data_IF_444470522797
#
_entry.id   IF_444470522797
#
_cell.length_a   1.000
_cell.length_b   1.000
_cell.length_c   1.000
_cell.angle_alpha   90.00
_cell.angle_beta   90.00
_cell.angle_gamma   90.00
#
_symmetry.space_group_name_H-M   'P 1'
#
loop_
_entity.id
_entity.type
_entity.pdbx_description
1 polymer ?
#
# COMPACT_ATOMS: atom_id res chain seq x y z
N UNK A 1 -45.64 -29.07 16.12
CA UNK A 1 -44.47 -28.79 16.20
C UNK A 1 -43.98 -28.63 14.13
N UNK A 2 -44.48 -27.40 13.91
CA UNK A 2 -44.31 -27.63 12.81
C UNK A 2 -42.65 -26.66 12.93
N UNK A 3 -41.40 -27.28 11.92
CA UNK A 3 -40.07 -26.98 11.88
C UNK A 3 -40.15 -25.91 10.84
N UNK A 4 -40.57 -24.57 11.11
CA UNK A 4 -39.99 -23.27 10.66
C UNK A 4 -38.23 -23.38 10.08
N UNK A 5 -37.33 -24.42 9.65
CA UNK A 5 -36.30 -24.49 9.41
C UNK A 5 -35.80 -24.12 7.92
N UNK A 6 -36.21 -23.49 7.16
CA UNK A 6 -35.41 -22.47 5.95
C UNK A 6 -36.26 -21.26 5.33
N UNK A 7 -35.85 -20.14 5.53
CA UNK A 7 -36.80 -19.30 4.79
C UNK A 7 -35.24 -19.41 3.97
N UNK A 8 -34.87 -19.44 2.70
CA UNK A 8 -34.52 -19.50 1.71
C UNK A 8 -34.84 -17.97 0.57
N UNK A 9 -34.24 -17.13 0.76
CA UNK A 9 -34.40 -15.61 0.39
C UNK A 9 -33.32 -15.51 -1.13
N UNK A 10 -33.36 -15.38 -2.08
CA UNK A 10 -33.02 -15.34 -3.45
C UNK A 10 -32.75 -13.76 -3.69
N UNK A 11 -31.60 -13.09 -2.75
CA UNK A 11 -32.04 -12.01 -3.49
C UNK A 11 -30.84 -11.81 -4.78
N UNK A 12 -31.09 -11.50 -6.00
CA UNK A 12 -30.58 -11.38 -7.12
C UNK A 12 -29.71 -9.95 -7.07
N UNK A 13 -28.76 -9.86 -6.16
CA UNK A 13 -27.89 -8.62 -6.47
C UNK A 13 -26.67 -8.46 -7.43
N UNK A 14 -27.16 -7.75 -8.43
CA UNK A 14 -26.09 -7.30 -9.50
C UNK A 14 -24.92 -7.27 -8.84
N UNK A 15 -23.80 -8.22 -9.85
CA UNK A 15 -22.48 -7.95 -8.84
C UNK A 15 -21.98 -6.43 -9.98
N UNK A 16 -22.47 -5.79 -11.05
CA UNK A 16 -21.85 -4.85 -11.67
C UNK A 16 -22.75 -3.29 -11.28
N UNK A 17 -23.01 -3.43 -10.53
CA UNK A 17 -23.73 -2.77 -9.73
C UNK A 17 -24.05 -2.57 -8.39
N UNK A 18 -22.82 -1.74 -7.41
CA UNK A 18 -23.80 -2.01 -5.83
C UNK A 18 -24.88 -0.95 -5.63
N UNK A 19 -25.65 -0.83 -6.37
CA UNK A 19 -26.97 -0.37 -6.30
C UNK A 19 -27.62 -1.25 -5.08
N UNK A 20 -27.40 -1.18 -3.94
CA UNK A 20 -28.57 -1.94 -3.19
C UNK A 20 -29.71 -1.01 -3.03
N UNK A 21 -30.83 -1.39 -3.24
CA UNK A 21 -32.21 -0.82 -2.94
C UNK A 21 -32.68 -0.48 -1.42
N UNK A 22 -33.68 0.87 -0.78
CA UNK A 22 -33.76 0.31 0.21
C UNK A 22 -34.35 -0.40 0.99
N UNK A 23 -35.27 -1.21 0.01
CA UNK A 23 -35.84 -2.72 0.62
C UNK A 23 -34.96 -3.59 0.51
N UNK A 24 -33.89 -3.66 -0.51
CA UNK A 24 -32.93 -5.05 -0.01
C UNK A 24 -31.84 -5.03 1.04
N UNK A 25 -31.73 -3.49 1.23
CA UNK A 25 -30.81 -3.04 2.59
C UNK A 25 -31.81 -3.81 3.88
N UNK A 26 -32.99 -3.37 4.35
CA UNK A 26 -33.85 -3.43 4.86
C UNK A 26 -33.84 -5.38 5.19
N UNK A 27 -34.34 -5.95 3.85
CA UNK A 27 -34.04 -7.46 3.59
C UNK A 27 -33.16 -7.98 4.10
N UNK A 28 -31.37 -7.69 4.19
CA UNK A 28 -30.31 -7.72 4.21
C UNK A 28 -30.07 -7.89 5.84
N UNK A 29 -30.26 -6.38 6.08
CA UNK A 29 -30.80 -6.44 7.33
C UNK A 29 -31.31 -7.56 8.81
N UNK A 30 -32.23 -7.75 8.46
CA UNK A 30 -33.56 -8.67 8.74
C UNK A 30 -32.73 -10.09 9.12
N UNK A 31 -32.12 -10.86 7.71
CA UNK A 31 -31.34 -11.54 7.45
C UNK A 31 -30.33 -11.81 8.47
N UNK A 32 -29.81 -10.27 8.36
CA UNK A 32 -28.49 -10.63 9.35
C UNK A 32 -28.39 -10.50 11.05
N UNK A 33 -29.60 -9.78 11.13
CA UNK A 33 -30.44 -9.58 12.57
C UNK A 33 -30.62 -11.25 13.23
N UNK A 34 -31.18 -11.60 12.00
CA UNK A 34 -32.14 -13.29 12.56
C UNK A 34 -30.85 -13.83 12.70
N UNK A 35 -29.13 -14.17 11.61
CA UNK A 35 -28.25 -15.23 11.54
C UNK A 35 -27.56 -14.57 12.84
N UNK A 36 -27.69 -13.47 13.45
CA UNK A 36 -26.63 -13.38 14.91
C UNK A 36 -27.40 -13.32 16.41
N UNK A 37 -28.27 -14.08 15.92
CA UNK A 37 -29.01 -14.32 17.24
C UNK A 37 -29.65 -12.87 18.36
N UNK A 38 -30.89 -12.54 18.76
CA UNK A 38 -31.12 -11.66 19.62
C UNK A 38 -30.98 -11.65 20.46
N UNK A 39 -29.95 -10.19 20.55
CA UNK A 39 -29.60 -9.37 21.23
C UNK A 39 -29.88 -7.93 20.96
N UNK A 40 -30.19 -6.82 21.36
CA UNK A 40 -30.93 -5.27 21.66
C UNK A 40 -29.13 -4.43 20.53
N UNK A 41 -29.54 -5.07 19.25
CA UNK A 41 -28.80 -4.70 18.09
C UNK A 41 -29.75 -2.51 17.91
N UNK A 42 -29.01 -1.95 18.37
CA UNK A 42 -29.58 -0.71 17.93
C UNK A 42 -28.83 -0.06 16.35
N UNK A 43 -30.16 -0.78 15.92
CA UNK A 43 -30.15 -0.59 14.16
C UNK A 43 -29.31 0.67 13.68
N UNK A 44 -28.14 0.35 13.96
CA UNK A 44 -27.67 2.11 13.11
C UNK A 44 -27.61 2.41 12.12
N UNK A 45 -28.62 3.29 11.40
CA UNK A 45 -29.18 4.00 10.28
C UNK A 45 -28.10 3.60 9.16
N UNK A 46 -28.57 2.76 8.01
CA UNK A 46 -27.63 2.48 6.73
C UNK A 46 -27.23 4.06 6.91
N UNK A 47 -25.54 4.17 5.98
CA UNK A 47 -25.54 5.28 5.74
C UNK A 47 -24.53 4.92 4.63
N UNK A 48 -24.29 5.94 3.59
CA UNK A 48 -23.12 6.21 2.34
C UNK A 48 -21.95 7.44 3.07
N UNK A 49 -21.12 6.80 3.39
CA UNK A 49 -19.84 7.61 3.43
C UNK A 49 -19.01 7.52 2.35
N UNK A 50 -18.56 8.96 1.90
CA UNK A 50 -17.90 9.53 1.04
C UNK A 50 -16.63 10.03 1.30
N UNK A 51 -15.40 8.93 0.66
CA UNK A 51 -14.31 9.63 1.26
C UNK A 51 -13.16 10.55 -0.31
N UNK A 52 -12.98 11.04 -0.28
CA UNK A 52 -12.37 11.86 -1.56
C UNK A 52 -10.87 12.48 -1.13
N UNK A 53 -10.01 11.50 -1.54
CA UNK A 53 -8.76 12.19 -1.90
C UNK A 53 -8.23 13.21 -3.14
N UNK A 54 -8.71 12.95 -3.97
CA UNK A 54 -8.73 13.81 -5.09
C UNK A 54 -8.39 15.16 -4.99
N UNK A 55 -8.36 15.82 -3.60
CA UNK A 55 -8.13 17.04 -3.55
C UNK A 55 -8.72 18.55 -3.91
N UNK A 56 -9.85 17.78 -5.07
CA UNK A 56 -11.22 18.70 -5.54
C UNK A 56 -12.32 18.46 -5.31
N UNK A 57 -13.08 19.50 -4.98
CA UNK A 57 -14.48 18.74 -5.36
C UNK A 57 -15.45 17.80 -6.26
N UNK A 58 -16.05 17.48 -5.62
CA UNK A 58 -16.76 15.84 -6.25
C UNK A 58 -18.46 16.17 -6.35
N UNK A 59 -18.66 16.32 -7.21
CA UNK A 59 -20.57 16.56 -7.81
C UNK A 59 -21.13 15.30 -7.87
N UNK A 60 -22.03 15.17 -7.51
CA UNK A 60 -23.10 13.59 -7.64
C UNK A 60 -24.09 14.29 -7.88
N UNK A 61 -25.09 13.26 -8.46
CA UNK A 61 -26.41 13.74 -8.81
C UNK A 61 -27.45 12.23 -8.04
N UNK A 62 -28.11 12.54 -7.26
CA UNK A 62 -29.24 11.79 -7.43
C UNK A 62 -30.60 11.95 -7.99
N UNK A 63 -31.58 11.72 -7.76
CA UNK A 63 -32.60 11.46 -8.71
C UNK A 63 -33.57 13.21 -8.61
N UNK A 64 -33.10 13.51 -7.33
CA UNK A 64 -34.01 14.92 -6.74
C UNK A 64 -32.90 15.98 -6.40
N UNK A 65 -31.69 15.42 -5.92
CA UNK A 65 -30.96 16.13 -4.99
C UNK A 65 -29.45 16.53 -5.73
N UNK A 66 -28.60 17.22 -5.67
CA UNK A 66 -26.81 17.40 -5.97
C UNK A 66 -26.27 17.40 -4.90
N UNK A 67 -25.47 16.92 -4.67
CA UNK A 67 -24.22 16.92 -3.45
C UNK A 67 -23.22 17.06 -3.63
N UNK A 68 -22.22 17.76 -3.27
CA UNK A 68 -21.09 18.58 -3.06
C UNK A 68 -20.16 18.24 -2.20
N UNK A 69 -19.14 18.19 -2.51
CA UNK A 69 -18.06 17.62 -0.94
C UNK A 69 -16.53 17.97 -1.78
N UNK A 70 -15.76 18.38 -0.47
CA UNK A 70 -14.66 18.39 -1.05
C UNK A 70 -13.39 17.48 -0.30
N UNK A 71 -13.75 16.59 0.95
CA UNK A 71 -12.67 15.47 1.63
C UNK A 71 -13.78 14.60 1.95
N UNK A 72 -14.59 14.39 2.78
CA UNK A 72 -15.35 13.22 2.95
C UNK A 72 -17.29 13.98 3.15
N UNK A 73 -17.46 13.06 2.88
CA UNK A 73 -19.54 13.34 3.59
C UNK A 73 -20.30 12.20 3.89
N UNK A 74 -20.59 12.73 5.08
CA UNK A 74 -21.53 10.73 5.17
C UNK A 74 -23.55 11.90 5.47
N UNK A 75 -24.05 10.60 4.67
CA UNK A 75 -25.26 10.55 3.87
C UNK A 75 -26.09 9.55 5.58
N UNK A 76 -26.79 9.74 6.36
CA UNK A 76 -27.47 8.94 6.66
C UNK A 76 -29.02 8.64 6.64
N UNK A 77 -29.49 7.23 6.26
CA UNK A 77 -30.52 6.96 5.49
C UNK A 77 -31.06 7.27 4.07
N UNK A 78 -29.91 7.40 3.29
CA UNK A 78 -29.60 7.48 2.09
C UNK A 78 -28.95 6.44 1.37
N UNK A 79 -29.43 5.85 0.11
CA UNK A 79 -28.87 5.30 -0.63
C UNK A 79 -28.36 5.99 -1.77
N UNK A 80 -27.16 5.77 -2.87
CA UNK A 80 -26.45 6.36 -4.05
C UNK A 80 -26.52 5.71 -4.86
N UNK A 81 -26.76 5.01 -6.31
CA UNK A 81 -26.28 4.47 -6.78
C UNK A 81 -24.94 4.84 -7.69
N UNK A 82 -23.76 4.02 -7.07
CA UNK A 82 -22.66 3.98 -7.41
C UNK A 82 -22.03 3.11 -8.93
N UNK A 83 -21.94 3.50 -9.66
CA UNK A 83 -20.86 4.81 -9.66
C UNK A 83 -21.81 5.65 -11.03
N UNK A 84 -23.55 5.45 -11.24
CA UNK A 84 -23.61 6.46 -11.58
C UNK A 84 -24.39 7.75 -11.21
N UNK A 85 -24.58 8.07 -10.15
CA UNK A 85 -24.59 9.41 -9.09
C UNK A 85 -23.36 10.01 -9.71
N UNK A 86 -22.37 9.71 -9.87
CA UNK A 86 -21.23 10.35 -10.01
C UNK A 86 -21.24 11.84 -11.25
N UNK A 87 -21.36 13.29 -11.36
CA UNK A 87 -21.37 13.79 -12.23
C UNK A 87 -20.10 14.48 -12.77
N UNK A 88 -19.62 15.12 -11.85
CA UNK A 88 -18.21 16.21 -11.79
C UNK A 88 -17.18 15.77 -10.66
N UNK A 89 -16.03 16.12 -11.23
CA UNK A 89 -14.65 15.90 -10.61
C UNK A 89 -14.04 16.99 -11.23
N UNK A 90 -14.30 18.44 -10.04
CA UNK A 90 -13.03 19.50 -10.53
C UNK A 90 -13.62 20.38 -11.53
N UNK A 91 -15.19 20.28 -11.73
CA UNK A 91 -15.95 20.75 -12.83
C UNK A 91 -16.03 20.14 -14.06
N UNK A 92 -15.44 18.87 -14.31
CA UNK A 92 -14.79 18.08 -15.54
C UNK A 92 -16.27 16.90 -15.71
N UNK A 93 -16.85 16.64 -16.29
CA UNK A 93 -17.60 15.35 -16.99
C UNK A 93 -17.09 14.19 -16.62
N UNK A 94 -17.76 13.55 -16.06
CA UNK A 94 -17.20 12.10 -16.57
C UNK A 94 -18.06 11.91 -17.95
N UNK A 95 -17.06 11.16 -18.54
CA UNK A 95 -17.17 10.70 -20.09
C UNK A 95 -17.99 8.94 -20.11
N UNK A 96 -17.37 8.60 -19.54
CA UNK A 96 -17.38 7.03 -18.99
C UNK A 96 -16.93 6.06 -17.96
N UNK A 97 -17.50 4.96 -17.60
CA UNK A 97 -16.86 4.34 -16.45
C UNK A 97 -16.43 2.71 -17.53
N UNK A 98 -15.02 2.83 -16.81
CA UNK A 98 -14.46 1.28 -17.41
C UNK A 98 -14.41 0.40 -15.87
N UNK A 99 -14.56 -0.80 -16.31
CA UNK A 99 -14.13 -2.06 -15.03
C UNK A 99 -12.97 -1.71 -14.88
N UNK A 100 -13.30 -1.50 -13.26
CA UNK A 100 -12.11 -1.73 -12.52
C UNK A 100 -11.42 -3.00 -12.31
N UNK A 101 -10.30 -3.82 -12.88
CA UNK A 101 -9.98 -5.26 -13.13
C UNK A 101 -9.33 -5.27 -11.35
N UNK A 102 -8.91 -4.61 -10.67
CA UNK A 102 -7.78 -4.45 -9.56
C UNK A 102 -8.13 -5.37 -8.00
N UNK A 103 -8.88 -4.98 -7.42
CA UNK A 103 -9.06 -4.72 -5.83
C UNK A 103 -7.57 -4.59 -5.00
N UNK A 104 -7.48 -3.35 -5.05
CA UNK A 104 -6.28 -3.16 -3.34
C UNK A 104 -6.55 -3.05 -1.97
N UNK A 105 -8.18 -4.40 -1.57
CA UNK A 105 -8.72 -4.62 -0.59
C UNK A 105 -7.83 -6.12 -0.10
N UNK A 106 -7.05 -5.71 0.94
CA UNK A 106 -6.33 -6.67 1.37
C UNK A 106 -6.87 -7.48 2.84
N UNK A 107 -8.35 -6.96 2.63
CA UNK A 107 -9.23 -7.75 3.25
C UNK A 107 -10.87 -8.18 2.79
N UNK A 108 -11.03 -8.72 1.45
CA UNK A 108 -12.26 -8.90 0.80
C UNK A 108 -13.15 -9.72 1.64
N UNK A 109 -12.39 -10.45 2.93
CA UNK A 109 -12.98 -11.12 3.87
C UNK A 109 -13.71 -10.41 4.58
N UNK A 110 -13.86 -8.92 4.89
CA UNK A 110 -14.14 -7.85 5.96
C UNK A 110 -15.64 -7.45 5.84
N UNK A 111 -15.56 -7.34 4.36
CA UNK A 111 -16.79 -6.83 3.75
C UNK A 111 -18.02 -7.53 3.07
N UNK A 112 -19.09 -7.15 3.08
CA UNK A 112 -20.33 -8.06 2.58
C UNK A 112 -20.29 -7.88 1.17
N UNK A 113 -20.20 -6.90 0.43
CA UNK A 113 -19.87 -6.73 -0.84
C UNK A 113 -18.36 -5.48 -1.35
N UNK A 114 -17.78 -5.72 -2.42
CA UNK A 114 -16.50 -4.83 -3.08
C UNK A 114 -16.61 -4.40 -4.24
N UNK A 115 -16.50 -3.46 -4.84
CA UNK A 115 -16.96 -2.75 -6.28
C UNK A 115 -15.92 -2.04 -6.66
N UNK A 116 -15.34 -1.89 -7.63
CA UNK A 116 -14.32 -1.16 -8.17
C UNK A 116 -14.78 -0.75 -9.49
N UNK A 117 -14.60 0.71 -9.68
CA UNK A 117 -14.89 1.39 -11.26
C UNK A 117 -13.33 2.45 -11.76
N UNK A 118 -13.29 2.82 -12.05
CA UNK A 118 -12.50 3.99 -12.96
C UNK A 118 -13.84 4.98 -14.08
N UNK A 119 -13.33 5.84 -13.28
CA UNK A 119 -14.22 7.14 -14.09
C UNK A 119 -13.21 7.72 -15.16
N UNK A 120 -13.51 7.73 -16.34
CA UNK A 120 -12.68 8.18 -17.19
C UNK A 120 -13.47 10.21 -17.49
N UNK A 121 -12.73 10.82 -16.77
CA UNK A 121 -13.07 12.32 -16.97
C UNK A 121 -12.76 13.18 -18.59
N UNK A 122 -13.59 13.91 -19.19
CA UNK A 122 -13.84 14.83 -20.30
C UNK A 122 -12.15 14.77 -21.05
N UNK A 123 -11.57 15.33 -19.82
CA UNK A 123 -9.89 15.52 -20.28
C UNK A 123 -8.94 14.88 -20.08
N UNK A 124 -9.58 13.48 -20.00
CA UNK A 124 -8.84 12.03 -20.36
C UNK A 124 -7.90 11.32 -18.97
N UNK A 125 -8.87 11.98 -17.82
CA UNK A 125 -8.28 11.93 -16.54
C UNK A 125 -9.06 10.65 -15.97
N UNK A 126 -7.75 9.57 -14.91
CA UNK A 126 -8.71 8.31 -14.86
C UNK A 126 -9.19 8.54 -13.21
N UNK A 127 -9.99 8.06 -12.49
CA UNK A 127 -10.56 8.44 -11.23
C UNK A 127 -10.73 7.08 -10.81
N UNK A 128 -9.99 6.03 -9.48
CA UNK A 128 -10.49 4.87 -9.04
C UNK A 128 -11.54 4.97 -7.89
N UNK A 129 -12.65 4.78 -8.46
CA UNK A 129 -13.94 4.40 -7.29
C UNK A 129 -14.16 3.70 -6.57
N UNK A 130 -13.59 3.02 -5.39
CA UNK A 130 -14.08 1.94 -4.51
C UNK A 130 -14.70 2.26 -3.86
N UNK A 131 -16.14 1.00 -4.00
CA UNK A 131 -17.30 0.95 -3.13
C UNK A 131 -17.04 -0.55 -2.11
N UNK A 132 -17.34 -0.09 -1.06
CA UNK A 132 -17.70 -1.24 -0.37
C UNK A 132 -18.83 -1.38 0.94
N UNK A 133 -19.38 -2.39 1.39
CA UNK A 133 -20.40 -2.54 1.99
C UNK A 133 -20.31 -3.16 3.30
N UNK A 134 -20.31 -2.17 4.60
CA UNK A 134 -20.11 -3.10 5.56
C UNK A 134 -21.06 -4.56 6.70
N UNK A 135 -20.35 -5.03 6.92
CA UNK A 135 -21.18 -6.48 7.64
C UNK A 135 -21.93 -5.36 8.97
N UNK A 136 -23.13 -5.75 9.39
CA UNK A 136 -23.70 -5.67 10.39
C UNK A 136 -24.73 -4.21 10.28
N UNK A 137 -23.92 -3.17 9.44
CA UNK A 137 -24.57 -2.05 9.83
C UNK A 137 -25.12 -1.34 8.39
N UNK A 138 -24.36 -2.21 7.22
CA UNK A 138 -24.87 -1.87 5.73
C UNK A 138 -24.37 -0.54 5.41
N UNK A 139 -23.68 0.20 6.09
CA UNK A 139 -22.96 1.36 5.54
C UNK A 139 -22.20 1.12 4.00
N UNK A 140 -22.45 2.04 3.48
CA UNK A 140 -21.81 2.01 2.01
C UNK A 140 -20.79 2.65 2.12
N UNK A 141 -19.03 2.48 1.76
CA UNK A 141 -18.51 3.20 2.08
C UNK A 141 -17.28 3.41 0.23
N UNK A 142 -17.79 4.72 0.18
CA UNK A 142 -16.96 4.65 -1.79
C UNK A 142 -15.67 5.83 -1.41
N UNK A 143 -14.69 5.34 -1.89
CA UNK A 143 -13.00 6.43 -2.14
C UNK A 143 -13.13 6.30 -3.33
N UNK A 144 -12.83 7.90 -3.35
CA UNK A 144 -11.88 8.27 -4.83
C UNK A 144 -10.79 8.36 -4.81
N UNK A 145 -9.99 7.72 -5.44
CA UNK A 145 -8.70 8.14 -5.36
C UNK A 145 -8.31 8.42 -6.90
N UNK A 146 -7.18 9.55 -7.13
CA UNK A 146 -6.30 9.94 -8.26
C UNK A 146 -5.95 7.77 -8.87
N UNK A 147 -5.72 7.83 -10.39
CA UNK A 147 -4.99 6.42 -10.77
C UNK A 147 -3.31 6.82 -10.34
N UNK A 148 -3.14 7.52 -9.28
CA UNK A 148 -1.76 7.31 -8.63
C UNK A 148 -1.99 7.35 -7.30
N UNK A 149 -1.73 6.12 -6.93
CA UNK A 149 -1.91 5.18 -5.64
C UNK A 149 -0.79 5.53 -4.33
N UNK A 150 -0.74 6.00 -3.36
CA UNK A 150 0.05 5.48 -2.88
C UNK A 150 0.12 4.78 -1.27
N UNK A 151 0.57 3.60 -1.14
CA UNK A 151 0.80 2.52 0.13
C UNK A 151 1.65 2.69 0.53
N UNK A 152 1.53 2.86 2.17
CA UNK A 152 2.74 2.97 3.06
C UNK A 152 2.66 2.02 4.23
N UNK A 153 3.70 1.00 3.71
CA UNK A 153 3.58 -0.21 4.55
C UNK A 153 5.24 -0.13 6.21
N UNK A 154 5.38 1.43 5.84
CA UNK A 154 6.24 1.83 6.94
C UNK A 154 5.37 2.32 8.38
N UNK A 155 6.22 2.33 9.27
CA UNK A 155 5.89 2.97 10.72
C UNK A 155 6.11 4.05 11.08
N UNK A 156 6.30 4.63 9.66
CA UNK A 156 6.56 6.83 9.89
C UNK A 156 5.26 6.82 8.90
N UNK A 157 5.35 8.40 9.20
CA UNK A 157 4.02 9.15 8.56
C UNK A 157 4.51 9.04 6.69
N UNK A 158 3.80 9.13 6.00
CA UNK A 158 4.64 9.37 4.67
C UNK A 158 3.72 10.83 4.56
N UNK A 159 4.57 11.86 4.38
CA UNK A 159 4.42 13.41 4.02
C UNK A 159 4.41 13.52 2.43
N UNK A 160 3.70 14.30 1.45
CA UNK A 160 3.78 14.69 0.41
C UNK A 160 3.90 16.15 0.20
N UNK A 161 4.36 17.04 -0.46
CA UNK A 161 4.68 18.66 -0.20
C UNK A 161 4.82 19.32 -1.53
N UNK A 162 4.78 20.22 -1.90
CA UNK A 162 4.79 21.02 -3.12
C UNK A 162 5.93 22.11 -2.33
N UNK A 163 7.18 22.09 -3.17
CA UNK A 163 8.46 22.89 -3.04
C UNK A 163 8.06 24.58 -3.08
N UNK A 164 7.31 24.59 -3.98
CA UNK A 164 6.81 26.35 -4.33
C UNK A 164 5.66 26.65 -3.42
N UNK A 165 4.55 25.99 -3.15
CA UNK A 165 3.26 26.08 -1.93
C UNK A 165 4.03 26.31 -0.67
N UNK A 166 4.93 25.12 0.12
CA UNK A 166 5.20 25.17 1.58
C UNK A 166 4.20 24.70 2.21
N UNK A 167 3.24 24.06 1.33
CA UNK A 167 2.23 23.29 1.78
C UNK A 167 2.31 22.03 1.87
N UNK A 168 1.82 21.08 3.18
CA UNK A 168 1.98 19.67 2.98
C UNK A 168 0.37 19.70 1.69
N UNK A 169 0.61 18.53 0.73
CA UNK A 169 -0.61 18.14 0.00
C UNK A 169 -1.22 16.73 0.56
N UNK A 170 -0.53 15.95 0.83
CA UNK A 170 -1.35 14.63 1.75
C UNK A 170 -0.02 14.24 2.43
N UNK A 171 -0.99 13.36 3.67
CA UNK A 171 -0.32 13.12 4.69
C UNK A 171 -0.96 11.71 5.08
N UNK A 172 0.02 10.28 4.39
CA UNK A 172 0.07 9.04 4.63
C UNK A 172 0.03 8.00 5.91
N UNK A 173 -0.56 8.00 6.97
CA UNK A 173 -0.20 6.72 7.88
C UNK A 173 -0.31 5.65 7.40
N UNK A 174 0.80 5.06 8.60
CA UNK A 174 1.05 3.68 8.23
C UNK A 174 -0.32 2.72 8.04
N UNK A 175 0.13 1.80 7.22
CA UNK A 175 -1.20 0.80 7.15
C UNK A 175 -2.11 1.35 5.57
N UNK A 176 -1.82 3.07 5.67
CA UNK A 176 -2.86 3.36 4.72
C UNK A 176 -2.84 3.05 3.59
N UNK A 177 -4.12 3.41 2.69
CA UNK A 177 -4.33 3.45 1.02
C UNK A 177 -4.52 5.06 0.80
N UNK A 178 -3.48 5.90 0.31
CA UNK A 178 -4.44 6.95 0.19
C UNK A 178 -3.51 6.94 -1.53
N UNK A 179 -3.63 8.84 -2.40
CA UNK A 179 -3.47 9.17 -3.66
C UNK A 179 -2.72 10.15 -3.22
N UNK A 180 -1.76 10.55 -4.83
CA UNK A 180 -1.35 11.82 -4.95
C UNK A 180 -3.06 13.16 -5.60
N UNK A 181 -2.85 14.23 -4.67
CA UNK A 181 -3.87 14.85 -5.22
C UNK A 181 -3.83 15.23 -6.80
N UNK A 182 -5.19 15.52 -7.53
CA UNK A 182 -4.74 15.45 -8.86
C UNK A 182 -4.32 17.00 -9.55
N UNK A 183 -4.60 17.74 -8.29
CA UNK A 183 -3.55 19.07 -8.47
C UNK A 183 -2.25 19.28 -8.59
N UNK A 184 -1.61 18.14 -8.14
CA UNK A 184 0.09 17.84 -7.61
C UNK A 184 0.27 16.56 -9.07
N UNK A 185 -0.76 16.21 -9.77
CA UNK A 185 -0.07 15.27 -10.77
C UNK A 185 1.16 15.59 -11.65
N UNK A 186 0.52 17.00 -11.88
CA UNK A 186 1.46 17.31 -13.18
C UNK A 186 2.49 18.36 -12.56
N UNK A 187 2.88 18.76 -10.96
CA UNK A 187 3.68 19.44 -10.64
C UNK A 187 5.18 18.85 -10.14
N UNK A 188 6.16 19.60 -10.57
CA UNK A 188 7.21 19.05 -10.75
C UNK A 188 8.06 19.33 -9.52
N UNK A 189 7.63 19.63 -8.51
CA UNK A 189 7.86 19.74 -7.21
C UNK A 189 7.61 19.05 -6.21
N UNK A 190 7.26 17.75 -5.90
CA UNK A 190 6.14 17.28 -5.04
C UNK A 190 7.90 16.40 -4.55
N UNK A 191 7.47 16.73 -3.62
CA UNK A 191 8.82 16.32 -2.59
C UNK A 191 8.13 15.25 -1.55
N UNK A 192 8.46 14.29 -1.22
CA UNK A 192 8.38 13.34 0.15
C UNK A 192 9.12 13.41 1.13
N UNK A 193 8.89 13.14 2.23
CA UNK A 193 9.26 13.83 3.56
C UNK A 193 8.55 12.04 4.62
N UNK A 194 9.92 11.71 5.54
CA UNK A 194 9.21 10.78 6.42
C UNK A 194 8.75 11.61 7.25
N UNK A 195 7.87 11.33 8.23
CA UNK A 195 7.88 12.04 9.70
C UNK A 195 7.72 10.86 10.54
N UNK A 196 8.06 10.63 11.42
CA UNK A 196 8.09 9.77 13.25
C UNK A 196 6.77 9.84 13.45
N UNK A 197 6.00 9.32 14.14
CA UNK A 197 4.54 9.55 15.02
C UNK A 197 4.87 9.97 16.36
N UNK A 198 5.71 9.00 17.06
CA UNK A 198 6.30 9.47 18.11
C UNK A 198 6.67 10.49 18.52
N UNK A 199 8.01 10.88 17.83
CA UNK A 199 8.57 11.76 17.85
C UNK A 199 8.91 12.71 16.74
N UNK A 200 8.69 14.02 16.54
CA UNK A 200 8.16 14.98 15.60
C UNK A 200 9.89 14.57 14.41
N UNK A 201 10.32 14.34 14.92
CA UNK A 201 11.58 14.22 13.82
C UNK A 201 11.54 13.21 12.32
N UNK A 202 11.46 14.32 11.46
CA UNK A 202 11.38 14.54 10.25
C UNK A 202 12.40 14.14 8.93
N UNK A 203 12.47 13.62 8.17
CA UNK A 203 13.36 13.93 7.16
C UNK A 203 13.65 15.40 6.23
N UNK A 204 15.07 15.49 5.41
CA UNK A 204 14.88 15.99 4.66
C UNK A 204 13.68 15.87 3.50
N UNK A 205 13.51 16.81 2.49
CA UNK A 205 12.75 16.04 1.38
C UNK A 205 13.04 15.48 0.50
N UNK A 206 12.69 14.75 -0.06
CA UNK A 206 13.69 13.86 -1.13
C UNK A 206 12.43 14.10 -2.28
N UNK A 207 12.80 14.32 -3.28
CA UNK A 207 12.53 14.64 -4.99
C UNK A 207 11.66 12.93 -5.05
N UNK A 208 10.65 13.47 -6.01
CA UNK A 208 9.88 11.93 -7.01
C UNK A 208 10.93 12.19 -8.27
N UNK A 209 11.62 11.34 -8.72
CA UNK A 209 12.39 10.70 -9.56
C UNK A 209 12.49 10.78 -11.14
N UNK A 210 10.97 11.41 -11.33
CA UNK A 210 10.26 11.93 -12.53
C UNK A 210 10.05 13.12 -12.42
N UNK A 211 10.03 13.59 -13.70
CA UNK A 211 9.19 14.87 -13.65
C UNK A 211 8.12 15.67 -13.04
N UNK A 212 7.51 14.60 -13.21
CA UNK A 212 5.91 14.53 -12.77
C UNK A 212 5.41 13.08 -12.01
N UNK A 213 4.52 13.06 -11.40
CA UNK A 213 3.50 11.72 -11.13
C UNK A 213 3.11 11.29 -12.04
N UNK A 214 2.61 12.38 -12.96
CA UNK A 214 1.64 12.19 -14.19
C UNK A 214 2.80 11.55 -15.18
N UNK A 215 4.21 11.98 -14.93
CA UNK A 215 5.13 11.62 -16.19
C UNK A 215 5.63 10.04 -15.60
N UNK A 216 5.77 9.86 -14.61
CA UNK A 216 6.03 8.35 -13.89
C UNK A 216 5.06 7.61 -13.98
N UNK A 217 3.72 7.56 -14.17
CA UNK A 217 2.45 6.79 -15.03
C UNK A 217 2.67 6.78 -16.17
N UNK A 218 2.78 7.59 -16.81
CA UNK A 218 3.27 7.63 -18.33
C UNK A 218 4.28 6.34 -18.60
N UNK A 219 5.57 6.96 -18.24
CA UNK A 219 6.70 6.05 -17.86
C UNK A 219 6.19 4.37 -18.22
N UNK A 220 5.57 3.95 -16.58
CA UNK A 220 5.25 2.80 -15.90
C UNK A 220 4.33 2.30 -17.42
N UNK A 221 3.11 3.30 -17.94
CA UNK A 221 2.13 2.72 -18.53
C UNK A 221 2.76 2.33 -20.40
N UNK A 222 3.83 2.93 -20.47
CA UNK A 222 4.69 2.11 -21.79
C UNK A 222 5.99 1.31 -21.24
N UNK A 223 6.07 0.99 -20.22
CA UNK A 223 6.49 0.17 -19.57
C UNK A 223 5.87 -1.58 -19.62
N UNK A 224 4.74 -1.48 -19.48
CA UNK A 224 3.49 -2.62 -18.95
C UNK A 224 3.98 -2.78 -17.15
N UNK A 225 3.29 -4.10 -17.01
CA UNK A 225 2.46 -4.22 -15.77
C UNK A 225 4.33 -4.81 -14.51
N UNK A 226 5.45 -4.30 -15.55
CA UNK A 226 6.49 -5.20 -14.74
C UNK A 226 6.87 -3.91 -13.52
N UNK A 227 7.38 -4.09 -12.68
CA UNK A 227 7.72 -3.42 -11.23
C UNK A 227 8.97 -2.46 -11.58
N UNK A 228 8.87 -1.42 -10.26
CA UNK A 228 9.92 -0.40 -10.77
C UNK A 228 10.81 -0.25 -9.26
N UNK A 229 11.82 -0.72 -8.86
CA UNK A 229 11.92 -0.64 -7.46
C UNK A 229 12.94 0.18 -7.30
N UNK A 230 13.07 1.27 -6.42
CA UNK A 230 14.09 2.18 -6.32
C UNK A 230 14.09 1.89 -5.06
N UNK A 231 15.41 1.94 -4.28
CA UNK A 231 16.14 2.35 -2.87
C UNK A 231 16.55 3.75 -2.93
N UNK A 232 15.64 3.96 -1.73
CA UNK A 232 15.70 5.93 -1.37
C UNK A 232 16.56 5.61 -0.14
N UNK A 233 17.51 6.83 0.14
CA UNK A 233 17.82 7.29 1.34
C UNK A 233 17.01 8.46 1.80
N UNK A 234 16.38 8.07 3.21
CA UNK A 234 15.63 9.46 3.69
C UNK A 234 16.47 9.75 5.32
N UNK A 235 17.16 11.00 4.97
CA UNK A 235 18.16 11.65 6.10
C UNK A 235 17.52 12.31 7.05
N UNK A 236 17.48 12.00 8.64
CA UNK A 236 17.18 12.76 9.66
C UNK A 236 18.18 13.58 10.38
N UNK A 237 17.92 14.25 11.01
CA UNK A 237 19.16 14.90 11.56
C UNK A 237 20.32 14.19 12.35
N UNK A 238 19.77 13.07 13.09
CA UNK A 238 21.06 12.27 13.45
C UNK A 238 20.99 10.99 12.84
N UNK A 239 20.26 10.74 12.15
CA UNK A 239 19.97 9.40 10.82
C UNK A 239 20.27 9.28 9.66
N UNK A 240 19.71 7.92 9.10
CA UNK A 240 19.34 7.80 8.11
C UNK A 240 18.56 6.75 7.77
N UNK A 241 17.69 6.66 7.11
CA UNK A 241 17.12 5.38 6.75
C UNK A 241 16.97 5.00 5.06
N UNK A 242 17.04 3.77 4.81
CA UNK A 242 16.70 3.43 3.81
C UNK A 242 15.11 2.54 3.35
N UNK A 243 14.55 3.06 2.45
CA UNK A 243 13.03 2.71 2.38
C UNK A 243 13.12 1.88 0.86
N UNK A 244 12.63 0.99 0.40
CA UNK A 244 12.23 0.57 -0.72
C UNK A 244 11.01 0.97 -1.39
N UNK A 245 11.02 1.90 -2.43
CA UNK A 245 9.91 2.73 -3.59
C UNK A 245 9.87 1.71 -4.36
N UNK A 246 9.14 1.01 -4.32
CA UNK A 246 8.49 0.68 -5.61
C UNK A 246 7.28 0.66 -6.30
N UNK A 247 7.27 0.87 -7.37
CA UNK A 247 6.19 1.27 -8.35
C UNK A 247 5.56 0.40 -9.07
N UNK A 248 3.98 -0.34 -9.03
CA UNK A 248 3.37 -1.75 -9.36
C UNK A 248 1.96 -0.72 -10.36
N UNK A 249 2.38 -1.12 -11.78
CA UNK A 249 1.00 -0.74 -12.66
C UNK A 249 0.45 -2.17 -12.49
N UNK A 250 -0.94 -1.70 -12.18
CA UNK A 250 -2.32 -2.32 -12.68
C UNK A 250 -2.99 -1.95 -13.83
N UNK A 251 -3.63 -2.30 -15.07
CA UNK A 251 -4.19 -1.81 -15.38
C UNK A 251 -3.81 -0.50 -15.90
N UNK A 252 -4.75 0.99 -15.55
CA UNK A 252 -4.07 2.01 -15.62
C UNK A 252 -4.06 2.65 -14.25
N UNK A 253 -3.48 1.63 -13.07
CA UNK A 253 -3.55 2.42 -11.91
C UNK A 253 -2.00 1.98 -11.50
N UNK A 254 -1.44 3.27 -11.50
CA UNK A 254 0.06 2.71 -10.47
C UNK A 254 -0.10 3.04 -9.12
N UNK A 255 0.39 2.39 -8.56
CA UNK A 255 0.54 2.38 -7.20
C UNK A 255 2.15 2.14 -6.91
N UNK A 256 2.50 3.45 -6.26
CA UNK A 256 3.62 3.86 -5.03
C UNK A 256 3.67 3.29 -3.80
N UNK A 257 4.50 2.11 -4.22
CA UNK A 257 4.83 1.32 -2.54
C UNK A 257 5.99 1.93 -1.54
N UNK A 258 5.90 2.08 -0.47
CA UNK A 258 7.18 2.41 0.79
C UNK A 258 7.05 1.27 1.61
N UNK A 259 8.16 0.61 1.29
CA UNK A 259 8.31 -0.48 2.87
C UNK A 259 9.42 -0.44 2.87
N UNK A 260 9.61 -0.43 4.19
CA UNK A 260 11.44 -1.02 4.79
C UNK A 260 12.10 -1.67 3.79
N UNK A 261 13.13 -0.77 3.52
CA UNK A 261 14.55 -1.62 2.88
C UNK A 261 14.57 -2.61 3.78
N UNK A 262 14.87 -4.10 3.16
CA UNK A 262 15.75 -5.01 3.64
C UNK A 262 16.67 -4.63 4.27
N UNK A 263 17.05 -5.32 5.54
CA UNK A 263 18.79 -4.81 6.14
C UNK A 263 19.42 -4.86 4.75
N UNK A 264 19.89 -3.92 4.92
CA UNK A 264 21.14 -3.77 3.80
C UNK A 264 22.63 -4.57 4.59
N UNK A 265 23.71 -5.39 3.82
CA UNK A 265 24.86 -5.64 4.65
C UNK A 265 26.09 -4.74 4.43
N UNK A 266 26.39 -3.72 5.15
CA UNK A 266 27.20 -3.09 5.36
C UNK A 266 28.80 -3.94 5.96
N UNK A 267 30.00 -3.68 5.00
CA UNK A 267 31.12 -4.46 5.52
C UNK A 267 31.94 -3.34 5.55
N UNK A 268 31.66 -3.87 6.87
CA UNK A 268 33.02 -3.06 8.34
C UNK A 268 34.46 -3.79 8.16
N UNK A 269 34.71 -4.86 7.49
CA UNK A 269 35.69 -5.50 7.36
C UNK A 269 36.55 -5.22 6.45
N UNK A 270 37.95 -5.75 6.49
CA UNK A 270 39.20 -5.40 5.89
C UNK A 270 39.01 -6.53 4.79
N UNK A 271 38.25 -7.56 4.36
CA UNK A 271 37.72 -8.33 3.55
C UNK A 271 36.66 -8.80 3.00
N UNK A 272 36.52 -9.13 1.48
CA UNK A 272 35.43 -8.99 1.01
C UNK A 272 34.78 -10.06 1.70
N UNK A 273 33.23 -9.75 1.34
CA UNK A 273 32.11 -10.95 2.50
C UNK A 273 31.27 -11.16 0.98
N UNK A 274 31.24 -12.21 0.91
CA UNK A 274 30.22 -13.06 -0.04
C UNK A 274 29.00 -13.74 0.76
N UNK A 275 28.13 -12.89 0.24
CA UNK A 275 26.80 -13.12 0.18
C UNK A 275 25.23 -13.71 0.04
N UNK A 276 25.29 -15.10 -0.42
CA UNK A 276 24.50 -15.85 -0.49
C UNK A 276 23.39 -15.58 0.04
N UNK A 277 22.11 -15.79 -1.20
CA UNK A 277 20.63 -15.62 -0.50
C UNK A 277 19.62 -16.52 -0.57
N UNK A 278 19.19 -16.82 0.76
CA UNK A 278 17.79 -18.19 0.53
C UNK A 278 16.32 -17.59 0.57
N UNK A 279 15.39 -18.50 0.25
CA UNK A 279 14.66 -18.40 0.12
C UNK A 279 13.34 -19.49 0.44
N UNK A 280 13.17 -19.94 1.58
CA UNK A 280 12.99 -21.33 1.90
C UNK A 280 13.48 -22.28 2.06
N UNK A 281 14.91 -21.61 2.42
CA UNK A 281 16.24 -22.45 2.01
C UNK A 281 16.80 -22.87 0.46
N UNK A 282 15.92 -22.41 -0.40
CA UNK A 282 16.54 -22.24 -1.84
C UNK A 282 17.56 -21.20 -2.10
N UNK A 283 18.66 -21.58 -2.43
CA UNK A 283 19.63 -20.39 -3.23
C UNK A 283 18.86 -19.73 -4.25
N UNK A 284 18.68 -18.14 -4.22
CA UNK A 284 17.98 -17.33 -5.47
C UNK A 284 19.16 -16.03 -6.14
N UNK A 285 20.28 -15.98 -4.89
CA UNK A 285 20.99 -14.60 -5.36
C UNK A 285 21.97 -14.79 -4.53
N UNK A 286 23.82 -14.07 -5.27
CA UNK A 286 24.35 -14.19 -4.47
C UNK A 286 25.26 -12.61 -4.86
N UNK A 287 26.04 -12.07 -3.79
CA UNK A 287 26.52 -11.06 -3.68
C UNK A 287 27.98 -11.07 -2.84
N UNK A 288 28.97 -10.37 -3.85
CA UNK A 288 30.16 -9.99 -3.02
C UNK A 288 30.22 -8.86 -2.57
N UNK A 289 30.75 -8.56 -1.30
CA UNK A 289 30.08 -6.82 -0.66
C UNK A 289 31.78 -6.47 -0.05
N UNK A 290 32.73 -5.61 -0.96
CA UNK A 290 33.65 -5.44 -1.09
C UNK A 290 33.74 -4.60 0.84
N UNK A 291 34.78 -4.40 1.30
CA UNK A 291 35.38 -3.30 2.32
C UNK A 291 34.58 -2.43 2.27
N UNK A 292 34.00 -1.67 3.38
CA UNK A 292 33.45 -0.83 3.33
C UNK A 292 32.35 0.35 2.37
N UNK A 293 32.00 -1.57 1.37
CA UNK A 293 30.80 -0.88 0.73
C UNK A 293 29.80 -1.24 1.36
N UNK A 294 28.47 -1.00 0.82
CA UNK A 294 26.59 -1.40 0.99
C UNK A 294 26.64 -2.22 0.37
N UNK A 295 25.62 -3.59 0.60
CA UNK A 295 24.87 -4.25 -0.81
C UNK A 295 23.76 -4.06 0.01
N UNK A 296 22.40 -3.92 -1.16
CA UNK A 296 21.03 -3.61 -0.09
C UNK A 296 20.21 -4.19 -1.85
N UNK A 297 19.68 -5.61 -1.42
CA UNK A 297 18.81 -5.94 -2.82
C UNK A 297 17.16 -5.64 -2.55
N UNK A 298 16.70 -5.03 -3.91
CA UNK A 298 15.26 -5.07 -3.76
C UNK A 298 15.10 -5.97 -4.73
N UNK A 299 15.50 -7.20 -5.03
CA UNK A 299 14.53 -8.21 -5.90
C UNK A 299 14.16 -8.86 -4.70
N UNK A 300 13.72 -8.77 -3.84
CA UNK A 300 12.87 -9.83 -3.41
C UNK A 300 11.50 -8.94 -2.30
N UNK A 301 10.41 -9.31 -2.78
CA UNK A 301 9.37 -8.98 -1.68
C UNK A 301 9.43 -8.35 -0.24
N UNK A 302 9.78 -7.37 0.28
CA UNK A 302 10.08 -7.07 1.73
C UNK A 302 9.12 -7.62 2.63
N UNK A 303 7.80 -7.36 1.97
CA UNK A 303 6.96 -8.42 2.41
C UNK A 303 6.53 -10.14 2.23
N UNK A 304 7.15 -10.47 1.17
CA UNK A 304 7.02 -11.74 1.08
C UNK A 304 7.25 -12.69 2.51
N UNK A 305 8.19 -13.91 1.54
CA UNK A 305 8.71 -15.09 2.86
C UNK A 305 10.01 -14.23 3.03
N UNK A 306 10.58 -14.51 4.56
CA UNK A 306 11.59 -14.30 5.41
C UNK A 306 12.70 -14.74 3.94
N UNK A 307 14.35 -13.77 4.39
CA UNK A 307 14.83 -13.95 3.66
C UNK A 307 16.38 -14.63 4.55
N UNK A 308 16.77 -15.34 4.18
CA UNK A 308 17.97 -15.79 5.31
C UNK A 308 19.33 -15.65 4.46
N UNK A 309 20.08 -15.37 4.98
CA UNK A 309 21.44 -14.92 4.40
C UNK A 309 22.70 -16.07 4.95
N UNK A 310 23.37 -16.18 3.90
CA UNK A 310 24.40 -17.27 4.69
C UNK A 310 25.65 -16.08 4.00
N UNK A 311 26.86 -16.13 5.71
CA UNK A 311 28.14 -15.34 5.32
C UNK A 311 29.11 -16.00 5.42
N UNK A 312 29.68 -15.58 4.10
CA UNK A 312 31.39 -15.95 3.74
C UNK A 312 32.50 -15.08 3.77
N UNK A 313 33.75 -15.25 4.25
CA UNK A 313 34.74 -14.62 4.37
C UNK A 313 35.97 -15.19 3.56
N UNK A 314 36.83 -13.94 2.97
CA UNK A 314 37.55 -14.34 2.09
C UNK A 314 38.98 -14.04 3.01
N UNK A 315 39.86 -14.42 3.84
CA UNK A 315 40.79 -13.83 4.26
C UNK A 315 41.81 -14.67 4.33
N UNK A 316 42.39 -14.37 3.47
CA UNK A 316 44.09 -14.45 2.57
C UNK A 316 43.82 -15.75 2.53
N UNK A 317 42.92 -15.75 1.26
CA UNK A 317 43.01 -16.57 0.49
C UNK A 317 42.02 -17.99 0.79
N UNK A 318 41.94 -17.96 2.47
CA UNK A 318 40.84 -18.89 2.99
C UNK A 318 39.80 -18.60 3.08
N UNK A 319 38.70 -20.17 2.74
CA UNK A 319 37.22 -19.32 2.69
C UNK A 319 36.85 -19.69 4.05
N UNK A 320 36.07 -18.71 4.46
CA UNK A 320 35.29 -19.08 5.76
C UNK A 320 33.62 -18.98 6.08
N UNK A 321 33.16 -19.41 6.39
CA UNK A 321 31.48 -19.40 5.98
C UNK A 321 30.77 -19.63 7.22
N UNK A 322 29.53 -19.12 7.71
CA UNK A 322 29.17 -18.98 8.68
C UNK A 322 28.42 -20.25 9.49
N UNK A 323 28.40 -20.65 10.60
CA UNK A 323 27.95 -21.90 10.80
C UNK A 323 26.41 -22.20 10.31
N UNK A 324 25.24 -20.84 10.73
CA UNK A 324 24.60 -20.79 10.49
C UNK A 324 23.76 -19.71 9.46
N UNK A 325 22.80 -20.06 8.87
CA UNK A 325 21.92 -18.82 7.90
C UNK A 325 21.16 -18.16 9.21
N UNK A 326 21.50 -16.75 8.64
CA UNK A 326 20.90 -15.78 9.37
C UNK A 326 19.74 -14.82 8.86
N UNK A 327 18.64 -14.76 9.48
CA UNK A 327 17.74 -13.97 9.09
C UNK A 327 17.74 -12.67 9.75
N UNK A 328 18.33 -11.13 8.96
CA UNK A 328 18.79 -10.25 9.44
C UNK A 328 17.63 -9.36 9.95
N UNK A 329 16.29 -9.43 9.46
CA UNK A 329 15.06 -9.28 9.75
C UNK A 329 14.99 -9.46 11.86
N UNK A 330 15.03 -10.41 11.94
CA UNK A 330 15.08 -11.13 13.26
C UNK A 330 16.03 -10.49 14.45
N UNK A 331 17.35 -9.78 13.99
CA UNK A 331 18.24 -9.26 14.57
C UNK A 331 17.82 -7.76 15.28
N UNK A 332 17.76 -7.41 16.54
CA UNK A 332 18.18 -6.35 17.20
C UNK A 332 19.41 -5.60 16.84
N UNK A 333 18.60 -4.79 16.26
CA UNK A 333 20.46 -3.72 15.68
C UNK A 333 20.85 -3.11 17.01
N UNK A 334 20.42 -2.58 17.91
CA UNK A 334 20.97 -1.99 19.92
C UNK A 334 21.81 -3.38 20.17
N UNK A 335 21.75 -4.63 20.14
CA UNK A 335 22.21 -5.93 21.01
C UNK A 335 23.25 -6.36 19.38
N UNK A 336 23.31 -6.30 17.93
CA UNK A 336 23.66 -7.03 17.26
C UNK A 336 23.17 -8.77 17.15
N UNK A 337 24.42 -9.32 16.46
CA UNK A 337 24.45 -10.78 16.43
C UNK A 337 25.94 -11.33 16.28
N UNK A 338 26.45 -12.15 17.03
CA UNK A 338 27.69 -12.65 16.69
C UNK A 338 27.47 -14.12 15.75
N UNK A 339 28.03 -14.24 14.57
CA UNK A 339 28.12 -15.17 14.45
C UNK A 339 29.22 -16.54 14.64
N UNK A 340 29.51 -17.38 14.00
CA UNK A 340 31.02 -17.90 13.98
C UNK A 340 31.29 -18.71 12.90
N UNK A 341 32.18 -18.05 12.59
CA UNK A 341 32.71 -18.24 11.23
C UNK A 341 33.80 -19.60 11.22
N UNK A 342 33.24 -20.53 10.61
CA UNK A 342 34.23 -21.84 10.58
C UNK A 342 35.01 -21.94 9.10
N UNK A 343 36.37 -22.59 9.17
CA UNK A 343 36.95 -22.66 7.88
C UNK A 343 36.23 -23.86 7.07
N UNK A 344 35.97 -23.83 5.57
CA UNK A 344 35.65 -24.24 4.55
C UNK A 344 36.24 -26.08 5.22
N UNK A 345 37.52 -25.62 4.80
CA UNK A 345 38.06 -27.77 4.62
C UNK A 345 38.55 -27.69 6.34
N UNK A 346 37.89 -27.27 7.18
CA UNK A 346 38.34 -27.54 8.79
C UNK A 346 37.15 -27.22 9.92
N UNK A 347 36.11 -27.38 8.99
CA UNK A 347 34.57 -27.06 10.23
C UNK A 347 34.71 -26.83 11.96
N UNK A 348 35.30 -28.16 11.92
CA UNK A 348 35.74 -28.33 13.81
C UNK A 348 36.30 -27.41 14.07
N UNK A 349 37.39 -26.34 13.51
CA UNK A 349 37.98 -25.07 13.72
C UNK A 349 37.07 -24.08 13.96
N UNK A 350 36.92 -23.33 15.06
CA UNK A 350 36.11 -21.74 15.14
C UNK A 350 37.51 -21.16 14.92
N UNK A 351 37.10 -20.15 13.98
CA UNK A 351 38.69 -18.98 13.98
C UNK A 351 38.34 -17.95 14.18
N UNK A 352 37.12 -17.42 14.01
CA UNK A 352 36.58 -15.96 14.69
C UNK A 352 35.22 -15.97 14.37
N UNK A 353 34.85 -14.51 15.18
CA UNK A 353 32.92 -14.42 15.05
C UNK A 353 33.09 -13.06 14.07
N UNK A 354 32.33 -13.02 13.93
CA UNK A 354 31.85 -11.94 12.85
C UNK A 354 30.58 -11.59 13.74
N UNK A 355 30.87 -10.05 13.67
CA UNK A 355 29.24 -9.29 14.32
C UNK A 355 28.82 -8.92 13.02
N UNK A 356 27.47 -8.99 12.77
CA UNK A 356 26.42 -8.49 12.37
C UNK A 356 25.52 -7.15 12.88
#
# INVERSE_FOLDING_TARGET
MEDFSSASCDVSVSPCELSLSSEQIKCVLSLLTFMQGCDDAETVPYAVRLENYLGVEVTLQDATEEFVFGEGLTLEKRTLSFPDCLQLIDGKRVDHFEKGEISFSDNKHAVLLHAEKVAVLENGEHIHISTSLQPGTLAQNVTFRTAFHVKNYLSHNISFRSMRQGSEVAMIRPGELSCIPLSCLDSTDVVTRLASIEDNNKSRDELLWEESPRKLLEVALSRGEDSIGRLKEFSFAESSAYVDVTYLLKGCLLTMLFAPARPGIHNGTRFPIRVPLYIRDDFVEEAVVDPDNTFVTLRHDPFGTPVAYLFECIVFDKRYVANEQVDLSAIDPAEGECIVMKHEKFPRRYFFELNI
#
